data_IF_210774531687
#
_entry.id   IF_210774531687
#
_cell.length_a   1.000
_cell.length_b   1.000
_cell.length_c   1.000
_cell.angle_alpha   90.00
_cell.angle_beta   90.00
_cell.angle_gamma   90.00
#
_symmetry.space_group_name_H-M   'P 1'
#
loop_
_entity.id
_entity.type
_entity.pdbx_description
1 polymer ?
#
# COMPACT_ATOMS: atom_id res chain seq x y z
N UNK A 1 -18.98 -47.05 7.44
CA UNK A 1 -18.15 -46.31 6.60
C UNK A 1 -18.49 -44.84 6.64
N UNK A 2 -19.48 -44.38 6.78
CA UNK A 2 -19.57 -43.28 6.93
C UNK A 2 -19.02 -42.09 7.75
N UNK A 3 -17.96 -42.76 8.98
CA UNK A 3 -17.57 -41.68 9.71
C UNK A 3 -16.54 -41.27 9.25
N UNK A 4 -15.87 -42.32 8.51
CA UNK A 4 -14.45 -41.84 7.41
C UNK A 4 -14.30 -40.94 6.87
N UNK A 5 -15.52 -40.77 6.07
CA UNK A 5 -15.86 -39.55 4.97
C UNK A 5 -16.03 -38.60 5.52
N UNK A 6 -16.72 -38.49 6.32
CA UNK A 6 -17.17 -36.94 7.45
C UNK A 6 -16.13 -36.31 7.64
N UNK A 7 -14.62 -37.31 8.40
CA UNK A 7 -13.57 -36.39 8.25
C UNK A 7 -12.60 -35.81 7.33
N UNK A 8 -12.46 -37.30 6.76
CA UNK A 8 -11.74 -36.55 4.93
C UNK A 8 -12.35 -35.50 4.30
N UNK A 9 -13.91 -35.28 4.08
CA UNK A 9 -14.76 -33.80 4.07
C UNK A 9 -14.54 -32.98 4.53
N UNK A 10 -13.67 -32.75 6.24
CA UNK A 10 -13.94 -31.80 7.60
C UNK A 10 -12.36 -31.08 7.01
N UNK A 11 -11.44 -32.14 6.86
CA UNK A 11 -10.09 -31.99 6.37
C UNK A 11 -9.75 -31.48 5.07
N UNK A 12 -10.70 -31.11 3.47
CA UNK A 12 -10.17 -30.99 2.42
C UNK A 12 -10.94 -29.46 2.72
N UNK A 13 -12.26 -29.51 4.11
CA UNK A 13 -12.68 -27.58 3.72
C UNK A 13 -11.79 -26.97 4.60
N UNK A 14 -11.15 -27.28 5.62
CA UNK A 14 -9.96 -26.95 6.63
C UNK A 14 -8.41 -26.47 5.22
N UNK A 15 -8.15 -27.52 4.81
CA UNK A 15 -7.00 -27.32 3.87
C UNK A 15 -7.64 -26.36 2.74
N UNK A 16 -8.48 -26.01 1.78
CA UNK A 16 -8.94 -25.51 1.05
C UNK A 16 -8.94 -23.89 1.55
N UNK A 17 -9.41 -23.87 3.07
CA UNK A 17 -9.62 -22.49 3.47
C UNK A 17 -7.74 -22.00 3.90
N UNK A 18 -7.34 -23.20 4.26
CA UNK A 18 -5.69 -22.44 4.05
C UNK A 18 -5.37 -21.96 3.40
N UNK A 19 -5.32 -22.29 1.79
CA UNK A 19 -5.17 -22.61 0.58
C UNK A 19 -5.08 -20.64 0.49
N UNK A 20 -6.15 -19.96 0.71
CA UNK A 20 -6.73 -18.74 0.16
C UNK A 20 -5.53 -17.72 1.05
N UNK A 21 -4.77 -17.18 0.10
CA UNK A 21 -3.82 -16.45 0.60
C UNK A 21 -2.25 -16.75 0.05
N UNK A 22 -2.12 -17.18 -1.57
CA UNK A 22 -0.87 -16.96 -2.28
C UNK A 22 -0.72 -15.01 -2.52
N UNK A 23 -0.20 -14.79 -1.27
CA UNK A 23 0.33 -12.72 -1.69
C UNK A 23 0.98 -12.58 -3.49
N UNK A 24 -0.08 -12.25 -4.08
CA UNK A 24 0.94 -11.93 -5.17
C UNK A 24 0.97 -10.92 -5.06
N UNK A 25 2.41 -10.36 -5.64
CA UNK A 25 3.34 -8.76 -5.44
C UNK A 25 2.22 -7.71 -6.16
N UNK A 26 1.68 -7.10 -5.85
CA UNK A 26 0.96 -5.99 -6.31
C UNK A 26 1.71 -5.35 -7.70
N UNK A 27 0.67 -4.75 -8.24
CA UNK A 27 0.69 -3.59 -9.50
C UNK A 27 1.23 -2.39 -9.19
N UNK A 28 2.21 -1.79 -9.24
CA UNK A 28 1.62 0.07 -8.72
C UNK A 28 1.16 0.72 -9.60
N UNK A 29 1.02 -0.02 -10.83
CA UNK A 29 0.20 0.74 -11.85
C UNK A 29 -1.51 0.47 -11.48
N UNK A 30 -1.33 -0.55 -10.65
CA UNK A 30 -2.96 -0.36 -10.32
C UNK A 30 -3.64 -0.23 -8.87
N UNK A 31 -2.27 -0.49 -7.81
CA UNK A 31 -2.65 0.10 -6.35
C UNK A 31 -3.05 1.45 -6.27
N UNK A 32 -1.56 2.06 -6.57
CA UNK A 32 -1.23 3.50 -6.68
C UNK A 32 -1.37 4.64 -7.64
N UNK A 33 -1.69 5.95 -6.76
CA UNK A 33 -1.33 6.92 -8.25
C UNK A 33 0.02 7.88 -8.15
N UNK A 34 0.52 8.30 -8.77
CA UNK A 34 1.51 9.49 -8.58
C UNK A 34 0.87 10.95 -8.09
N UNK A 35 1.02 11.62 -6.85
CA UNK A 35 0.33 12.15 -6.58
C UNK A 35 1.05 13.75 -6.79
N UNK A 36 2.19 14.01 -6.86
CA UNK A 36 3.62 14.93 -7.26
C UNK A 36 4.77 14.29 -7.65
N UNK A 37 5.10 14.93 -8.70
CA UNK A 37 6.87 15.13 -8.84
C UNK A 37 7.37 15.00 -10.18
N UNK A 38 5.88 14.52 -10.97
CA UNK A 38 6.25 14.54 -12.33
C UNK A 38 7.28 13.76 -12.71
N UNK A 39 8.16 14.00 -13.39
CA UNK A 39 9.22 12.75 -14.19
C UNK A 39 10.58 12.44 -12.75
N UNK A 40 9.64 12.91 -11.14
CA UNK A 40 10.71 12.47 -10.89
C UNK A 40 9.75 11.42 -9.77
N UNK A 41 8.69 10.94 -10.17
CA UNK A 41 7.73 10.23 -9.67
C UNK A 41 7.85 9.45 -10.70
N UNK A 42 8.62 7.78 -11.02
CA UNK A 42 8.15 6.91 -12.38
C UNK A 42 7.98 5.59 -12.01
N UNK A 43 7.02 4.93 -12.24
CA UNK A 43 7.10 3.88 -12.24
C UNK A 43 7.64 2.69 -13.45
N UNK A 44 8.46 1.69 -13.08
CA UNK A 44 9.18 1.16 -13.80
C UNK A 44 8.97 -0.34 -14.14
N UNK A 45 10.00 -1.51 -14.48
CA UNK A 45 9.80 -2.64 -14.50
C UNK A 45 8.70 -3.28 -14.82
N UNK A 46 7.43 -3.19 -15.84
CA UNK A 46 6.07 -3.58 -15.95
C UNK A 46 5.14 -3.13 -14.29
N UNK A 47 5.66 -2.10 -13.55
CA UNK A 47 4.54 -1.94 -12.55
C UNK A 47 5.36 -2.39 -11.37
N UNK A 48 6.29 -2.97 -11.11
CA UNK A 48 6.99 -4.08 -10.20
C UNK A 48 7.65 -2.97 -8.78
N UNK A 49 8.39 -1.71 -9.69
CA UNK A 49 8.90 -1.36 -9.19
C UNK A 49 8.89 0.56 -9.04
N UNK A 50 8.60 1.25 -8.32
CA UNK A 50 8.44 2.56 -7.75
C UNK A 50 9.46 3.32 -7.52
N UNK A 51 9.97 4.75 -8.18
CA UNK A 51 11.22 5.68 -8.01
C UNK A 51 10.51 6.95 -7.93
N UNK A 52 11.15 7.18 -6.76
CA UNK A 52 10.96 8.71 -6.52
C UNK A 52 12.36 9.29 -6.30
N UNK A 53 12.28 10.64 -6.63
CA UNK A 53 13.60 11.29 -6.92
C UNK A 53 13.08 12.78 -6.24
N UNK A 54 14.56 13.25 -5.73
CA UNK A 54 14.39 14.79 -5.22
C UNK A 54 15.18 15.72 -6.04
N UNK A 55 14.89 17.23 -6.37
CA UNK A 55 16.31 17.68 -6.85
C UNK A 55 16.30 18.89 -5.67
N UNK A 56 16.82 20.61 -5.85
CA UNK A 56 16.55 21.69 -5.76
C UNK A 56 15.20 22.06 -6.12
N UNK A 57 14.04 21.95 -6.85
CA UNK A 57 13.34 22.82 -7.07
C UNK A 57 11.68 21.61 -6.46
N UNK A 58 11.58 20.11 -6.23
CA UNK A 58 10.97 19.43 -5.68
C UNK A 58 11.05 18.05 -5.78
N UNK A 59 10.25 17.52 -4.44
CA UNK A 59 10.18 16.07 -4.04
C UNK A 59 9.00 15.48 -5.46
N UNK A 60 8.63 14.27 -4.52
CA UNK A 60 8.37 13.17 -5.67
C UNK A 60 7.10 12.61 -4.11
N UNK A 61 6.51 11.84 -4.51
CA UNK A 61 4.87 11.33 -4.28
C UNK A 61 4.00 10.39 -4.86
N UNK A 62 3.47 9.59 -4.02
CA UNK A 62 2.74 8.60 -4.20
C UNK A 62 1.13 8.29 -2.98
N UNK A 63 0.39 7.92 -3.69
CA UNK A 63 -1.05 7.95 -2.73
C UNK A 63 -1.96 6.59 -3.12
N UNK A 64 -2.12 5.71 -2.12
CA UNK A 64 -3.28 4.31 -2.71
C UNK A 64 -4.81 5.14 -3.75
N UNK A 65 -4.37 4.33 -4.72
CA UNK A 65 -5.93 4.82 -5.51
C UNK A 65 -7.49 4.48 -4.47
N UNK A 66 -6.97 3.12 -3.83
CA UNK A 66 -8.13 2.99 -2.94
C UNK A 66 -8.03 3.07 -1.39
N UNK A 67 -8.90 3.43 -0.69
CA UNK A 67 -9.35 3.74 0.66
C UNK A 67 -9.37 2.50 1.36
N UNK A 68 -9.14 2.33 2.72
CA UNK A 68 -8.90 0.59 3.26
C UNK A 68 -9.47 1.24 5.03
N UNK A 69 -10.20 0.32 5.19
CA UNK A 69 -10.53 0.00 6.50
C UNK A 69 -9.55 -0.79 7.73
N UNK A 70 -9.11 -1.93 7.21
CA UNK A 70 -8.10 -2.65 7.36
C UNK A 70 -7.47 -3.27 6.69
N UNK A 71 -6.01 -3.51 6.83
CA UNK A 71 -4.87 -4.63 6.16
C UNK A 71 -3.90 -4.15 6.43
N UNK A 72 -3.11 -5.33 5.65
CA UNK A 72 -1.61 -4.99 5.99
C UNK A 72 -0.58 -4.77 4.71
N UNK A 73 0.03 -3.41 5.20
CA UNK A 73 0.71 -2.88 3.84
C UNK A 73 2.03 -2.64 4.18
N UNK A 74 2.54 -4.31 2.91
CA UNK A 74 4.00 -4.18 3.16
C UNK A 74 4.83 -4.02 1.83
N UNK A 75 6.32 -3.15 2.00
CA UNK A 75 6.51 -2.32 0.61
C UNK A 75 7.87 -2.26 1.09
N UNK A 76 8.72 -2.90 -0.29
CA UNK A 76 10.34 -3.25 0.31
C UNK A 76 10.62 -1.84 -0.71
N UNK A 77 11.55 -1.07 0.60
CA UNK A 77 11.72 0.34 0.21
C UNK A 77 13.69 0.04 0.36
N UNK A 78 13.79 1.08 -0.41
CA UNK A 78 15.18 1.19 -1.40
C UNK A 78 16.17 2.24 -0.92
N UNK A 79 16.31 3.24 0.23
CA UNK A 79 17.01 4.43 0.39
C UNK A 79 18.07 4.69 -0.44
N UNK A 80 18.07 6.48 -1.07
CA UNK A 80 19.13 7.00 -1.18
C UNK A 80 20.71 6.29 -0.66
N UNK A 81 21.54 6.02 -1.67
CA UNK A 81 22.64 6.14 -1.04
C UNK A 81 23.88 7.32 -1.03
N UNK A 82 24.89 7.72 -0.42
CA UNK A 82 25.90 9.09 -0.22
C UNK A 82 25.16 9.52 0.77
N UNK A 83 25.45 11.03 1.14
CA UNK A 83 24.84 11.99 1.64
C UNK A 83 23.30 11.82 1.50
N UNK A 84 22.88 12.24 2.42
CA UNK A 84 21.11 11.94 2.08
C UNK A 84 20.66 13.43 3.41
N UNK A 85 21.84 14.17 3.93
CA UNK A 85 21.51 15.03 5.05
C UNK A 85 20.13 15.95 4.62
N UNK A 86 19.31 15.96 5.09
CA UNK A 86 18.49 16.82 5.26
C UNK A 86 17.17 16.47 4.29
N UNK A 87 17.32 14.97 3.26
CA UNK A 87 16.05 14.30 3.12
C UNK A 87 15.41 13.41 3.62
N UNK A 88 14.10 13.32 3.77
CA UNK A 88 12.95 12.43 4.55
C UNK A 88 12.52 11.84 3.58
N UNK A 89 11.86 10.57 3.66
CA UNK A 89 11.49 9.21 3.08
C UNK A 89 10.47 9.11 4.17
N UNK A 90 9.50 9.65 3.82
CA UNK A 90 7.78 9.43 4.85
C UNK A 90 6.93 8.60 3.95
N UNK A 91 6.73 7.24 5.09
CA UNK A 91 5.60 5.94 4.82
C UNK A 91 4.93 6.28 5.66
N UNK A 92 3.43 6.61 5.30
CA UNK A 92 2.44 6.31 6.46
C UNK A 92 1.06 6.47 6.12
N UNK A 93 0.27 5.97 6.60
CA UNK A 93 -1.12 6.09 6.40
C UNK A 93 -2.03 7.29 6.83
N UNK A 94 -2.84 7.89 6.23
CA UNK A 94 -3.86 8.88 6.48
C UNK A 94 -5.07 8.78 7.03
N UNK A 95 -5.88 8.87 8.60
CA UNK A 95 -7.03 9.00 8.64
C UNK A 95 -7.98 10.33 8.57
N UNK A 96 -8.88 9.87 7.64
CA UNK A 96 -9.67 10.69 7.58
C UNK A 96 -10.97 10.91 8.29
N UNK A 97 -11.08 12.18 9.94
CA UNK A 97 -11.67 12.14 10.39
C UNK A 97 -12.33 13.15 9.96
N UNK A 98 -13.98 12.95 9.53
CA UNK A 98 -14.70 13.88 9.22
C UNK A 98 -15.51 14.59 10.27
N UNK A 99 -15.22 15.91 10.59
CA UNK A 99 -16.08 16.82 11.89
C UNK A 99 -16.80 17.48 11.06
N UNK A 100 -17.93 16.86 11.29
CA UNK A 100 -19.08 17.65 10.57
C UNK A 100 -20.42 17.53 11.44
N UNK A 101 -21.43 18.65 11.63
CA UNK A 101 -22.49 18.54 12.59
C UNK A 101 -23.76 18.09 12.38
N UNK A 102 -23.93 17.29 11.27
CA UNK A 102 -25.02 17.00 10.76
C UNK A 102 -25.30 15.62 10.43
N UNK A 103 -24.28 14.45 9.98
CA UNK A 103 -24.32 13.05 9.40
C UNK A 103 -23.40 12.30 9.73
N UNK A 104 -23.18 12.17 10.72
CA UNK A 104 -22.52 10.28 10.86
C UNK A 104 -22.55 9.41 9.60
N UNK A 105 -21.81 9.91 8.91
CA UNK A 105 -21.09 8.33 8.23
C UNK A 105 -19.77 8.39 8.69
N UNK A 106 -19.87 7.24 9.68
CA UNK A 106 -18.79 7.08 10.42
C UNK A 106 -18.04 5.85 9.09
N UNK A 107 -17.36 6.83 8.45
CA UNK A 107 -16.39 6.00 7.37
C UNK A 107 -14.63 6.59 7.51
N UNK A 108 -13.98 5.98 8.65
CA UNK A 108 -12.77 6.26 8.70
C UNK A 108 -12.33 5.16 7.75
N UNK A 109 -12.03 6.33 6.67
CA UNK A 109 -10.99 5.64 5.41
C UNK A 109 -9.58 6.22 5.89
N UNK A 110 -8.84 4.81 5.96
CA UNK A 110 -7.42 5.27 5.65
C UNK A 110 -6.83 4.93 3.81
N UNK A 111 -6.28 6.26 3.84
CA UNK A 111 -5.33 6.50 2.46
C UNK A 111 -3.95 6.16 2.53
N UNK A 112 -3.46 5.45 1.96
CA UNK A 112 -2.01 5.25 2.48
C UNK A 112 -1.39 6.14 1.49
N UNK A 113 0.25 6.57 1.74
CA UNK A 113 0.89 7.95 1.35
C UNK A 113 2.52 7.83 1.39
N UNK A 114 2.91 7.95 0.28
CA UNK A 114 4.43 8.41 0.72
C UNK A 114 5.11 9.24 -0.44
N UNK A 115 5.95 10.17 0.73
CA UNK A 115 6.76 11.12 0.35
C UNK A 115 7.72 11.14 0.32
N UNK A 116 8.84 12.14 -0.89
CA UNK A 116 10.41 12.13 -0.78
C UNK A 116 10.55 13.70 -0.55
N UNK A 117 11.43 14.44 0.31
CA UNK A 117 11.47 15.72 0.14
C UNK A 117 12.48 16.12 1.43
N UNK A 118 12.80 17.35 1.16
CA UNK A 118 13.80 18.26 1.74
C UNK A 118 13.46 18.49 3.46
N UNK A 119 14.16 18.63 4.46
CA UNK A 119 13.44 18.81 5.51
C UNK A 119 13.42 20.22 5.67
#
# INVERSE_FOLDING_TARGET
MGFLSRTSSVLVVIISCCLVGVALAGNFYEEFSLTWGGPRAQISNGGRQLSLSLDNTSGSGFESKKEYLFGKIDMQLKLVSGNSAGTVTAYYVRIYILVGILTIKSLNLLAFRMFFFFN
#
